data_IF_776546861723
#
_entry.id   IF_776546861723
#
_cell.length_a   1.000
_cell.length_b   1.000
_cell.length_c   1.000
_cell.angle_alpha   90.00
_cell.angle_beta   90.00
_cell.angle_gamma   90.00
#
_symmetry.space_group_name_H-M   'P 1'
#
loop_
_entity.id
_entity.type
_entity.pdbx_description
1 polymer ?
#
# COMPACT_ATOMS: atom_id res chain seq x y z
N UNK A 1 -2.73 12.14 -14.04
CA UNK A 1 -2.13 11.97 -12.56
C UNK A 1 -3.02 10.76 -12.17
N UNK A 2 -2.49 10.23 -11.00
CA UNK A 2 -3.28 9.31 -10.07
C UNK A 2 -3.91 10.26 -9.01
N UNK A 3 -5.08 9.95 -9.11
CA UNK A 3 -6.04 11.11 -7.79
C UNK A 3 -6.43 10.11 -6.93
N UNK A 4 -7.10 10.70 -6.13
CA UNK A 4 -7.54 9.81 -4.95
C UNK A 4 -6.98 8.24 -3.96
N UNK A 5 -5.87 8.29 -4.21
CA UNK A 5 -4.86 6.96 -4.38
C UNK A 5 -5.07 6.19 -2.72
N UNK A 6 -5.60 5.42 -2.78
CA UNK A 6 -5.34 4.30 -1.95
C UNK A 6 -4.92 3.12 -1.85
N UNK A 7 -3.60 3.08 -0.95
CA UNK A 7 -2.87 2.24 -0.71
C UNK A 7 -2.92 1.10 0.34
N UNK A 8 -3.54 -0.40 0.24
CA UNK A 8 -3.78 -1.28 1.15
C UNK A 8 -2.92 -2.71 0.92
N UNK A 9 -2.01 -2.66 2.22
CA UNK A 9 -1.55 -3.97 2.23
C UNK A 9 -1.86 -4.68 3.43
N UNK A 10 -2.52 -5.99 2.65
CA UNK A 10 -3.32 -6.76 3.93
C UNK A 10 -2.46 -8.35 3.56
N UNK A 11 -1.22 -7.97 3.67
CA UNK A 11 -0.28 -9.13 3.91
C UNK A 11 0.14 -9.19 5.81
N UNK A 12 -0.38 -8.26 6.83
CA UNK A 12 0.22 -8.52 7.87
C UNK A 12 -0.62 -8.55 9.23
N UNK A 13 -1.11 -9.58 9.17
CA UNK A 13 -2.14 -9.49 10.47
C UNK A 13 -1.72 -9.17 11.58
N UNK A 14 -2.71 -8.33 12.38
CA UNK A 14 -2.46 -7.79 13.90
C UNK A 14 -2.45 -8.64 14.56
N UNK A 15 -2.46 -10.10 14.26
CA UNK A 15 -2.17 -11.01 15.55
C UNK A 15 -1.18 -11.87 15.47
N UNK A 16 0.17 -11.83 13.95
CA UNK A 16 1.15 -11.65 14.05
C UNK A 16 2.32 -10.58 13.89
N UNK A 17 1.64 -9.77 13.68
CA UNK A 17 2.65 -8.48 13.39
C UNK A 17 2.26 -7.29 14.21
N UNK A 18 2.96 -6.11 15.06
CA UNK A 18 2.55 -5.10 15.33
C UNK A 18 3.06 -4.09 14.66
N UNK A 19 2.42 -2.86 14.23
CA UNK A 19 2.65 -2.07 13.55
C UNK A 19 3.48 -0.92 14.56
N UNK A 20 4.15 -0.62 14.39
CA UNK A 20 5.84 0.22 15.02
C UNK A 20 5.64 1.35 14.54
N UNK A 21 5.89 1.53 13.21
CA UNK A 21 5.77 2.53 12.20
C UNK A 21 5.03 2.54 11.30
N UNK A 22 4.99 4.02 10.48
CA UNK A 22 4.15 4.27 9.44
C UNK A 22 2.46 2.90 9.52
N UNK A 23 2.07 3.14 8.32
CA UNK A 23 0.72 2.49 8.42
C UNK A 23 0.51 1.56 6.86
N UNK A 24 -0.22 0.84 7.50
CA UNK A 24 -0.98 -0.39 6.12
C UNK A 24 -1.48 -0.24 5.34
N UNK A 25 -2.53 0.90 5.46
CA UNK A 25 -3.47 1.51 5.00
C UNK A 25 -3.47 2.90 4.98
N UNK A 26 -2.89 3.97 3.50
CA UNK A 26 -2.41 5.16 2.63
C UNK A 26 -3.80 5.82 2.50
N UNK A 27 -3.80 6.79 2.58
CA UNK A 27 -4.46 7.55 1.61
C UNK A 27 -3.91 8.53 0.78
N UNK A 28 -3.49 8.98 -0.72
CA UNK A 28 -2.66 9.83 -1.39
C UNK A 28 -3.69 10.89 -1.67
N UNK A 29 -3.70 12.36 -1.50
CA UNK A 29 -4.25 12.99 -2.47
C UNK A 29 -4.07 12.99 -4.26
N UNK A 30 -2.70 12.67 -4.42
CA UNK A 30 -2.22 12.94 -5.88
C UNK A 30 -1.18 12.37 -5.95
N UNK A 31 -0.81 11.43 -6.77
CA UNK A 31 0.45 10.84 -7.53
C UNK A 31 0.59 11.77 -9.11
N UNK A 32 1.43 12.56 -9.16
CA UNK A 32 2.28 13.62 -10.24
C UNK A 32 2.68 12.83 -11.37
N UNK A 33 2.50 12.96 -12.71
CA UNK A 33 2.36 11.71 -13.89
C UNK A 33 3.95 11.36 -13.97
N UNK A 34 4.39 10.84 -14.23
CA UNK A 34 6.25 10.69 -14.21
C UNK A 34 6.32 10.65 -12.82
N UNK A 35 5.62 10.54 -11.84
CA UNK A 35 6.65 10.63 -10.17
C UNK A 35 6.44 9.24 -9.35
N UNK A 36 7.44 9.01 -8.52
CA UNK A 36 7.22 7.81 -7.77
C UNK A 36 6.97 8.27 -6.03
N UNK A 37 5.93 7.34 -5.39
CA UNK A 37 6.30 7.30 -4.23
C UNK A 37 6.48 6.30 -3.33
N UNK A 38 7.49 6.35 -2.44
CA UNK A 38 7.69 5.15 -1.61
C UNK A 38 7.15 5.36 -0.52
N UNK A 39 6.49 4.05 -0.04
CA UNK A 39 5.92 3.92 1.57
C UNK A 39 6.77 3.11 1.91
N UNK A 40 6.76 3.20 3.04
CA UNK A 40 7.66 2.15 4.56
C UNK A 40 7.17 1.94 5.23
N UNK A 41 6.59 0.91 5.89
CA UNK A 41 6.44 0.48 7.34
C UNK A 41 7.38 -0.27 7.86
N UNK A 42 7.35 -0.22 8.96
CA UNK A 42 7.83 -1.16 10.38
C UNK A 42 7.28 -1.93 11.25
N UNK A 43 7.40 -3.05 10.76
CA UNK A 43 6.38 -3.91 11.37
C UNK A 43 7.43 -5.11 12.59
N UNK A 44 6.70 -5.43 13.75
CA UNK A 44 7.21 -5.83 15.05
C UNK A 44 6.89 -7.46 14.67
N UNK A 45 7.37 -8.69 14.05
CA UNK A 45 6.80 -9.74 14.54
C UNK A 45 6.60 -10.78 16.04
N UNK A 46 5.24 -10.81 16.41
CA UNK A 46 4.85 -11.69 17.73
C UNK A 46 4.66 -12.36 17.87
N UNK A 47 4.72 -13.06 16.66
CA UNK A 47 5.21 -14.69 16.74
C UNK A 47 5.59 -15.31 16.17
N UNK A 48 6.51 -16.82 16.47
CA UNK A 48 7.74 -17.40 15.28
C UNK A 48 7.16 -17.73 14.72
N UNK A 49 7.16 -18.09 13.48
CA UNK A 49 6.80 -18.88 12.10
C UNK A 49 6.99 -18.49 10.53
N UNK A 50 6.86 -19.06 9.68
CA UNK A 50 7.04 -18.77 8.04
C UNK A 50 5.47 -17.99 7.59
N UNK A 51 5.80 -16.83 6.92
CA UNK A 51 4.68 -15.75 6.75
C UNK A 51 5.31 -15.45 5.38
N UNK A 52 4.15 -15.03 4.66
CA UNK A 52 4.41 -15.10 3.13
C UNK A 52 3.80 -13.22 3.07
N UNK A 53 4.61 -12.35 2.44
CA UNK A 53 3.23 -11.20 2.22
C UNK A 53 3.79 -10.85 0.85
N UNK A 54 2.58 -10.33 0.17
CA UNK A 54 2.57 -10.26 -1.46
C UNK A 54 2.52 -8.16 -1.25
N UNK A 55 2.76 -7.84 -2.57
CA UNK A 55 2.96 -6.75 -3.30
C UNK A 55 1.07 -6.12 -2.60
N UNK A 56 1.28 -4.96 -1.96
CA UNK A 56 0.04 -4.23 -1.78
C UNK A 56 -1.05 -3.90 -2.53
N UNK A 57 -2.27 -3.49 -2.73
CA UNK A 57 -3.22 -3.03 -3.56
C UNK A 57 -2.95 -1.38 -3.80
N UNK A 58 -3.24 -0.94 -4.88
CA UNK A 58 -3.12 0.61 -5.11
C UNK A 58 -4.44 0.98 -5.66
N UNK A 59 -5.35 1.40 -5.74
CA UNK A 59 -6.77 2.12 -5.91
C UNK A 59 -6.72 3.35 -6.60
N UNK A 60 -6.71 3.97 -7.22
CA UNK A 60 -6.97 5.41 -7.85
C UNK A 60 -7.55 5.71 -9.00
N UNK A 61 -7.80 6.72 -9.13
CA UNK A 61 -8.45 7.52 -10.23
C UNK A 61 -7.74 8.29 -11.34
N UNK A 62 -8.26 7.64 -12.55
CA UNK A 62 -7.25 8.32 -14.30
C UNK A 62 -7.28 10.27 -13.65
N UNK A 63 -8.35 10.44 -13.78
CA UNK A 63 -8.99 12.58 -13.73
C UNK A 63 -10.36 12.21 -12.48
N UNK A 64 -10.04 13.81 -12.47
CA UNK A 64 -11.31 14.03 -11.43
C UNK A 64 -12.51 13.46 -11.74
N UNK A 65 -13.04 13.87 -12.88
CA UNK A 65 -14.26 13.16 -13.21
C UNK A 65 -14.34 11.88 -13.87
N UNK A 66 -13.57 10.67 -13.52
CA UNK A 66 -13.72 9.48 -13.61
C UNK A 66 -13.93 8.88 -12.56
N UNK A 67 -15.24 7.92 -13.01
CA UNK A 67 -16.67 7.02 -12.61
C UNK A 67 -15.72 6.19 -12.38
N UNK A 68 -14.68 5.81 -12.83
CA UNK A 68 -14.12 4.15 -12.45
C UNK A 68 -12.80 4.38 -11.82
N UNK A 69 -12.84 3.56 -10.91
CA UNK A 69 -11.38 3.05 -10.06
C UNK A 69 -10.45 2.34 -10.77
N UNK A 70 -9.21 2.42 -10.93
CA UNK A 70 -8.44 1.11 -11.29
C UNK A 70 -8.16 1.20 -10.13
N UNK A 71 -7.23 -0.51 -10.61
CA UNK A 71 -6.66 -1.22 -9.60
C UNK A 71 -5.21 -1.56 -9.73
N UNK A 72 -4.16 -1.78 -9.14
CA UNK A 72 -2.92 -1.65 -9.71
C UNK A 72 -2.05 -2.64 -8.32
N UNK A 73 -1.44 -3.33 -8.41
CA UNK A 73 -0.24 -3.15 -6.97
C UNK A 73 1.30 -2.28 -7.29
N UNK A 74 1.30 -2.19 -5.90
CA UNK A 74 2.91 -1.79 -5.65
C UNK A 74 3.83 -2.95 -6.54
N UNK A 75 5.08 -2.19 -6.19
CA UNK A 75 6.58 -2.93 -6.80
C UNK A 75 6.82 -4.12 -5.63
N UNK A 76 7.17 -5.13 -6.18
CA UNK A 76 7.04 -6.07 -5.09
C UNK A 76 7.77 -6.03 -3.37
N UNK A 77 7.50 -6.46 -2.33
CA UNK A 77 8.03 -5.77 -0.89
C UNK A 77 8.95 -6.67 -0.62
N UNK A 78 10.23 -5.70 -1.17
CA UNK A 78 11.68 -6.00 -0.76
C UNK A 78 12.31 -6.62 -1.60
N UNK A 79 13.39 -5.58 -2.77
CA UNK A 79 14.24 -5.44 -3.23
C UNK A 79 15.78 -5.67 -2.14
#
# INVERSE_FOLDING_TARGET
AALDVHLDDFSFPEEMFKVVGGQLHVKLDRVPPQANVSHTVVLRPTRFGYFNFTAAEVRYKTSEDASQIQVAVTSEPGE
#
